data_IF_223797064861
#
_entry.id   IF_223797064861
#
_cell.length_a   1.000
_cell.length_b   1.000
_cell.length_c   1.000
_cell.angle_alpha   90.00
_cell.angle_beta   90.00
_cell.angle_gamma   90.00
#
_symmetry.space_group_name_H-M   'P 1'
#
loop_
_entity.id
_entity.type
_entity.pdbx_description
1 polymer ?
#
# COMPACT_ATOMS: atom_id res chain seq x y z
N UNK A 1 0.45 4.60 11.76
CA UNK A 1 0.94 5.67 10.84
C UNK A 1 0.65 5.72 9.32
N UNK A 2 1.46 4.85 8.81
CA UNK A 2 2.21 4.07 7.20
C UNK A 2 0.99 3.93 6.66
N UNK A 3 -0.25 2.79 7.29
CA UNK A 3 -1.81 1.88 6.27
C UNK A 3 -2.11 3.46 6.18
N UNK A 4 -2.41 4.44 7.15
CA UNK A 4 -3.60 5.78 7.06
C UNK A 4 -2.90 6.50 6.17
N UNK A 5 -1.49 7.06 5.85
CA UNK A 5 -1.00 7.60 5.35
C UNK A 5 -1.32 7.20 3.63
N UNK A 6 -1.04 5.87 3.21
CA UNK A 6 -1.43 5.12 1.83
C UNK A 6 -2.78 5.26 1.92
N UNK A 7 -4.02 5.45 2.47
CA UNK A 7 -5.46 5.81 2.11
C UNK A 7 -5.65 7.22 2.19
N UNK A 8 -5.18 8.00 2.83
CA UNK A 8 -5.13 9.37 2.54
C UNK A 8 -4.50 9.89 1.14
N UNK A 9 -3.66 9.47 1.10
CA UNK A 9 -2.85 9.87 -0.60
C UNK A 9 -3.64 9.32 -1.57
N UNK A 10 -3.96 7.96 -1.42
CA UNK A 10 -5.25 7.78 -2.72
C UNK A 10 -6.66 8.38 -2.99
N UNK A 11 -6.88 8.75 -1.59
CA UNK A 11 -8.22 9.13 -1.35
C UNK A 11 -8.23 10.52 -2.16
N UNK A 12 -7.11 11.35 -1.87
CA UNK A 12 -7.21 12.57 -2.51
C UNK A 12 -7.27 13.09 -3.82
N UNK A 13 -6.84 11.88 -4.47
CA UNK A 13 -6.80 11.25 -5.77
C UNK A 13 -8.11 10.83 -6.40
N UNK A 14 -9.47 10.51 -5.74
CA UNK A 14 -10.26 9.92 -5.78
C UNK A 14 -10.24 8.25 -5.97
N UNK A 15 -9.06 7.69 -5.64
CA UNK A 15 -8.59 6.48 -5.93
C UNK A 15 -9.13 5.42 -4.70
N UNK A 16 -9.53 4.03 -5.23
CA UNK A 16 -9.80 2.85 -4.47
C UNK A 16 -8.58 2.31 -3.92
N UNK A 17 -8.34 2.01 -2.69
CA UNK A 17 -7.13 1.03 -1.66
C UNK A 17 -8.17 -0.10 -0.99
N UNK A 18 -7.52 -0.70 -1.97
CA UNK A 18 -7.37 -2.72 -1.65
C UNK A 18 -6.50 -3.40 -0.74
N UNK A 19 -6.40 -4.04 0.45
CA UNK A 19 -5.52 -4.75 1.13
C UNK A 19 -6.01 -5.98 0.96
N UNK A 20 -5.08 -6.68 0.28
CA UNK A 20 -5.55 -8.27 0.39
C UNK A 20 -5.10 -9.29 0.59
N UNK A 21 -5.37 -10.54 1.73
CA UNK A 21 -3.99 -11.01 2.45
C UNK A 21 -4.29 -12.92 1.90
N UNK A 22 -3.28 -12.94 1.96
CA UNK A 22 -3.03 -14.24 1.79
C UNK A 22 -1.44 -15.19 2.16
N UNK A 23 -1.70 -16.42 2.55
CA UNK A 23 -0.38 -17.05 2.89
C UNK A 23 0.74 -17.54 2.15
N UNK A 24 2.07 -17.50 2.40
CA UNK A 24 2.77 -17.92 1.34
C UNK A 24 3.68 -18.85 2.29
N UNK A 25 3.68 -20.34 2.42
CA UNK A 25 3.85 -21.02 3.58
C UNK A 25 3.50 -20.39 4.46
N UNK A 26 4.30 -20.56 5.64
CA UNK A 26 4.28 -19.81 6.99
C UNK A 26 4.01 -18.55 6.89
N UNK A 27 4.69 -17.68 6.05
CA UNK A 27 4.45 -16.25 6.43
C UNK A 27 3.21 -15.58 5.40
N UNK A 28 2.93 -14.57 6.42
CA UNK A 28 1.75 -13.95 5.72
C UNK A 28 2.04 -12.66 4.60
N UNK A 29 1.49 -12.57 3.67
CA UNK A 29 1.19 -11.79 2.75
C UNK A 29 0.21 -10.81 2.94
N UNK A 30 0.45 -9.35 2.68
CA UNK A 30 -0.29 -8.48 2.44
C UNK A 30 -0.02 -7.72 1.09
N UNK A 31 -0.84 -7.24 0.11
CA UNK A 31 -0.87 -6.75 -1.12
C UNK A 31 -1.48 -5.44 -1.25
N UNK A 32 -1.17 -4.67 -1.47
CA UNK A 32 -1.82 -3.21 -1.89
C UNK A 32 -2.17 -3.17 -3.10
N UNK A 33 -3.49 -2.98 -3.82
CA UNK A 33 -3.96 -2.63 -4.91
C UNK A 33 -4.65 -1.26 -4.79
N UNK A 34 -4.37 -0.53 -6.21
CA UNK A 34 -5.35 1.07 -6.11
C UNK A 34 -5.99 0.20 -7.30
N UNK A 35 -7.12 0.92 -7.71
CA UNK A 35 -8.27 1.00 -8.13
C UNK A 35 -8.33 -0.48 -8.88
N UNK A 36 -7.90 -1.82 -8.09
CA UNK A 36 -7.90 -3.10 -8.74
C UNK A 36 -6.56 -3.53 -9.11
N UNK A 37 -5.68 -2.48 -9.46
CA UNK A 37 -4.38 -2.64 -10.16
C UNK A 37 -3.00 -2.53 -8.65
N UNK A 38 -2.25 -3.82 -9.32
CA UNK A 38 -1.55 -4.30 -7.83
C UNK A 38 -0.37 -2.86 -8.10
N UNK A 39 0.17 -2.48 -6.74
CA UNK A 39 0.73 -1.58 -6.86
C UNK A 39 2.16 -2.11 -5.96
N UNK A 40 2.40 -2.75 -4.57
CA UNK A 40 3.46 -3.30 -3.88
C UNK A 40 2.95 -4.83 -2.94
N UNK A 41 3.22 -5.50 -2.43
CA UNK A 41 3.00 -6.52 -1.20
C UNK A 41 4.29 -6.34 -0.08
N UNK A 42 4.09 -6.88 0.79
CA UNK A 42 4.60 -6.89 2.04
C UNK A 42 4.62 -8.25 2.60
N UNK A 43 6.09 -8.86 3.21
CA UNK A 43 5.66 -10.36 4.17
C UNK A 43 6.06 -9.99 4.99
N UNK A 44 5.40 -10.98 6.10
CA UNK A 44 6.18 -11.27 7.33
C UNK A 44 5.57 -12.41 8.41
N UNK A 45 6.20 -13.12 9.28
CA UNK A 45 5.39 -13.83 9.77
C UNK A 45 3.97 -13.51 11.08
N UNK A 46 3.80 -11.65 11.01
CA UNK A 46 3.21 -11.26 11.45
C UNK A 46 1.90 -10.52 10.22
N UNK A 47 0.70 -11.25 10.52
CA UNK A 47 -0.17 -10.37 9.46
C UNK A 47 -0.12 -8.54 9.53
N UNK A 48 0.06 -8.13 10.48
CA UNK A 48 -0.01 -6.19 10.62
C UNK A 48 1.44 -6.19 10.09
N UNK A 49 2.42 -6.68 10.19
CA UNK A 49 3.73 -6.20 10.34
C UNK A 49 3.95 -6.54 8.10
N UNK A 50 3.09 -7.40 7.95
CA UNK A 50 3.34 -7.91 6.36
C UNK A 50 2.11 -6.31 5.73
N UNK A 51 1.30 -6.33 6.24
CA UNK A 51 0.35 -4.80 5.93
C UNK A 51 1.49 -3.77 6.32
N UNK A 52 1.87 -3.53 6.87
CA UNK A 52 2.73 -2.00 7.27
C UNK A 52 3.94 -2.35 6.27
N UNK A 53 4.65 -3.38 5.45
CA UNK A 53 5.36 -3.20 4.70
C UNK A 53 5.35 -3.22 3.13
N UNK A 54 3.90 -4.14 3.27
CA UNK A 54 3.11 -3.47 2.20
C UNK A 54 2.99 -2.50 1.90
N UNK A 55 2.32 -1.42 2.96
CA UNK A 55 1.89 0.06 2.84
C UNK A 55 3.05 0.82 2.68
N UNK A 56 4.40 0.31 3.14
CA UNK A 56 5.18 1.66 2.95
C UNK A 56 5.83 1.52 1.50
N UNK A 57 5.84 0.25 0.84
CA UNK A 57 6.21 -0.28 -0.64
C UNK A 57 5.65 1.17 -1.59
N UNK A 58 3.96 0.63 -0.82
CA UNK A 58 3.05 1.54 -1.77
C UNK A 58 3.60 2.79 -1.59
N UNK A 59 3.54 3.28 -0.51
CA UNK A 59 3.49 4.68 -0.49
C UNK A 59 4.87 5.29 -1.05
N UNK A 60 6.07 4.36 -1.13
CA UNK A 60 7.06 5.05 -1.98
C UNK A 60 6.69 4.72 -3.56
N UNK A 61 6.60 3.85 -3.98
CA UNK A 61 6.27 3.86 -5.55
C UNK A 61 5.63 4.80 -5.88
N UNK A 62 4.54 5.01 -5.20
CA UNK A 62 3.13 5.98 -5.46
C UNK A 62 3.97 7.75 -5.17
N UNK A 63 4.28 7.93 -4.48
CA UNK A 63 4.84 8.96 -4.84
C UNK A 63 6.12 9.13 -5.46
N UNK A 64 6.40 8.56 -6.03
CA UNK A 64 7.38 8.44 -7.47
C UNK A 64 6.59 8.55 -8.42
N UNK A 65 5.16 8.62 -8.45
CA UNK A 65 4.29 8.52 -10.05
C UNK A 65 3.12 9.22 -10.07
N UNK A 66 2.82 9.95 -8.91
CA UNK A 66 1.87 10.46 -8.96
C UNK A 66 2.25 12.21 -8.51
N UNK A 67 1.80 12.88 -9.51
CA UNK A 67 1.90 14.24 -8.89
C UNK A 67 1.78 14.81 -8.02
N UNK A 68 2.98 14.96 -6.93
CA UNK A 68 2.92 15.86 -5.68
C UNK A 68 2.20 17.06 -6.28
N UNK A 69 0.97 17.72 -5.31
CA UNK A 69 0.34 18.73 -5.94
C UNK A 69 1.61 19.97 -5.06
N UNK A 70 2.75 20.22 -5.40
CA UNK A 70 3.22 21.09 -5.02
C UNK A 70 2.76 22.35 -5.95
N UNK A 71 2.19 23.16 -5.41
CA UNK A 71 1.20 24.50 -5.71
C UNK A 71 2.80 25.56 -6.18
N UNK A 72 3.00 26.23 -7.17
CA UNK A 72 4.27 26.89 -7.20
C UNK A 72 4.26 28.63 -6.21
#
# INVERSE_FOLDING_TARGET
MTVMMLFELCQKQGKQVDIKYWKNGEKNVATVYVDGKFIASGSSEKKETAKLNAAKQALLKLSESMPTNVLP
#
